data_IF_839010669001
#
_entry.id   IF_839010669001
#
_cell.length_a   1.000
_cell.length_b   1.000
_cell.length_c   1.000
_cell.angle_alpha   90.00
_cell.angle_beta   90.00
_cell.angle_gamma   90.00
#
_symmetry.space_group_name_H-M   'P 1'
#
loop_
_entity.id
_entity.type
_entity.pdbx_description
1 polymer ?
#
# COMPACT_ATOMS: atom_id res chain seq x y z
N UNK A 1 -54.91 24.02 23.34
CA UNK A 1 -55.09 23.83 22.03
C UNK A 1 -53.29 23.66 21.84
N UNK A 2 -53.60 22.17 20.96
CA UNK A 2 -52.15 21.63 20.97
C UNK A 2 -51.29 22.20 20.44
N UNK A 3 -49.65 22.20 20.43
CA UNK A 3 -48.67 22.82 19.96
C UNK A 3 -48.64 21.03 18.61
N UNK A 4 -48.59 21.37 17.63
CA UNK A 4 -47.90 20.31 16.96
C UNK A 4 -46.60 20.27 16.08
N UNK A 5 -45.51 19.45 16.12
CA UNK A 5 -44.75 20.06 14.93
C UNK A 5 -44.68 19.08 14.26
N UNK A 6 -44.59 19.66 12.99
CA UNK A 6 -44.37 19.10 11.42
C UNK A 6 -42.89 18.08 11.20
N UNK A 7 -43.26 16.80 11.77
CA UNK A 7 -42.04 16.04 11.69
C UNK A 7 -41.83 16.27 10.07
N UNK A 8 -40.54 16.13 9.26
CA UNK A 8 -39.94 16.21 8.38
C UNK A 8 -38.93 15.56 7.71
N UNK A 9 -38.96 13.78 8.22
CA UNK A 9 -37.89 12.91 8.12
C UNK A 9 -37.65 12.78 6.19
N UNK A 10 -36.85 13.46 5.81
CA UNK A 10 -36.19 13.37 4.36
C UNK A 10 -35.35 12.00 5.10
N UNK A 11 -35.20 10.76 4.38
CA UNK A 11 -33.87 10.24 4.29
C UNK A 11 -32.73 10.26 3.15
N UNK A 12 -32.07 11.11 3.86
CA UNK A 12 -30.86 11.35 3.85
C UNK A 12 -30.11 10.22 2.74
N UNK A 13 -30.44 9.94 1.54
CA UNK A 13 -29.80 9.21 0.79
C UNK A 13 -28.33 9.15 0.56
N UNK A 14 -27.76 8.14 1.84
CA UNK A 14 -26.08 7.94 1.52
C UNK A 14 -25.91 6.89 0.30
N UNK A 15 -25.89 7.57 -1.04
CA UNK A 15 -25.34 6.74 -2.17
C UNK A 15 -23.94 6.98 -1.82
N UNK A 16 -23.46 6.34 -1.21
CA UNK A 16 -21.96 5.59 -1.02
C UNK A 16 -21.55 5.56 -2.28
N UNK A 17 -21.07 6.62 -2.86
CA UNK A 17 -20.15 6.64 -4.20
C UNK A 17 -19.51 5.41 -4.57
N UNK A 18 -19.90 4.71 -5.09
CA UNK A 18 -19.00 3.46 -5.24
C UNK A 18 -18.37 3.47 -6.52
N UNK A 19 -16.55 4.16 -5.79
CA UNK A 19 -15.84 4.33 -6.98
C UNK A 19 -16.17 3.23 -8.19
N UNK A 20 -15.41 4.07 -9.32
CA UNK A 20 -15.63 2.74 -10.74
C UNK A 20 -14.68 1.72 -10.39
N UNK A 21 -15.06 0.56 -10.84
CA UNK A 21 -14.12 -0.70 -10.65
C UNK A 21 -13.80 -0.81 -11.59
N UNK A 22 -13.00 -1.07 -12.17
CA UNK A 22 -12.19 -1.60 -13.35
C UNK A 22 -12.67 -2.81 -13.87
N UNK A 23 -13.13 -3.73 -14.03
CA UNK A 23 -13.13 -4.57 -14.80
C UNK A 23 -12.23 -5.57 -16.04
N UNK A 24 -11.11 -5.73 -15.48
CA UNK A 24 -10.32 -6.65 -16.08
C UNK A 24 -9.71 -8.27 -16.47
N UNK A 25 -10.63 -8.65 -17.29
CA UNK A 25 -10.66 -10.16 -17.57
C UNK A 25 -9.13 -10.62 -17.85
N UNK A 26 -7.81 -10.12 -18.51
CA UNK A 26 -6.78 -10.23 -18.90
C UNK A 26 -5.59 -9.53 -18.61
N UNK A 27 -4.25 -10.04 -18.18
CA UNK A 27 -3.64 -9.07 -17.86
C UNK A 27 -3.49 -7.83 -18.51
N UNK A 28 -3.62 -6.77 -18.53
CA UNK A 28 -3.70 -5.57 -18.98
C UNK A 28 -2.68 -4.28 -18.29
N UNK A 29 -1.96 -4.23 -19.82
CA UNK A 29 -0.46 -2.94 -19.85
C UNK A 29 -1.53 -1.79 -19.75
N UNK A 30 -1.21 -0.60 -19.48
CA UNK A 30 -1.59 0.52 -19.16
C UNK A 30 -0.55 1.76 -18.70
N UNK A 31 -0.75 2.97 -19.49
CA UNK A 31 0.27 3.89 -18.96
C UNK A 31 -1.13 4.61 -17.98
N UNK A 32 -0.45 5.58 -16.85
CA UNK A 32 -1.46 5.75 -15.98
C UNK A 32 -0.29 6.68 -15.15
N UNK A 33 -1.02 7.64 -14.26
CA UNK A 33 -0.56 8.81 -13.70
C UNK A 33 -0.63 8.74 -11.75
N UNK A 34 0.36 8.51 -11.15
CA UNK A 34 -0.16 7.70 -9.52
C UNK A 34 -0.33 9.28 -9.21
N UNK A 35 -1.81 9.26 -8.44
CA UNK A 35 -2.87 10.42 -8.29
C UNK A 35 -2.69 10.38 -6.16
N UNK A 36 -2.82 9.54 -5.44
CA UNK A 36 -2.35 9.24 -4.54
C UNK A 36 -2.21 7.92 -3.78
N UNK A 37 -0.94 7.84 -2.90
CA UNK A 37 -0.57 6.74 -2.24
C UNK A 37 -1.14 6.56 -0.58
N UNK A 38 -2.17 5.50 -0.74
CA UNK A 38 -2.43 5.38 0.75
C UNK A 38 -1.17 5.50 2.00
N UNK A 39 -0.78 5.99 2.79
CA UNK A 39 0.47 5.73 3.41
C UNK A 39 0.26 5.05 4.65
N UNK A 40 -1.50 5.32 5.51
CA UNK A 40 -1.45 4.61 6.51
C UNK A 40 -1.29 3.26 7.35
N UNK A 41 -1.13 2.36 5.80
CA UNK A 41 -0.77 0.75 6.26
C UNK A 41 0.22 0.38 4.93
N UNK A 42 1.86 1.01 4.73
CA UNK A 42 2.17 0.71 3.42
C UNK A 42 3.05 -0.62 3.21
N UNK A 43 2.99 -1.43 4.13
CA UNK A 43 3.51 -2.61 5.01
C UNK A 43 2.72 -3.61 5.72
N UNK A 44 3.56 -5.05 5.71
CA UNK A 44 2.61 -6.00 6.86
C UNK A 44 3.52 -7.02 7.00
N UNK A 45 3.21 -7.48 7.53
CA UNK A 45 4.36 -8.53 8.80
C UNK A 45 3.86 -9.87 8.18
N UNK A 46 5.04 -10.44 7.72
CA UNK A 46 5.13 -12.05 7.67
C UNK A 46 6.27 -12.45 8.41
N UNK A 47 6.00 -14.29 8.38
CA UNK A 47 6.88 -15.05 9.05
C UNK A 47 7.89 -15.44 8.08
N UNK A 48 9.70 -14.71 8.52
CA UNK A 48 10.22 -15.66 7.84
C UNK A 48 10.92 -16.66 6.71
N UNK A 49 9.91 -17.54 7.65
CA UNK A 49 10.47 -19.07 7.45
C UNK A 49 9.10 -19.01 6.08
N UNK A 50 7.72 -19.47 6.72
CA UNK A 50 7.13 -19.51 5.87
C UNK A 50 5.86 -18.88 5.16
N UNK A 51 5.99 -17.44 5.00
CA UNK A 51 5.69 -16.42 4.49
C UNK A 51 4.31 -16.51 4.52
N UNK A 52 3.83 -16.80 5.62
CA UNK A 52 2.25 -16.19 5.76
C UNK A 52 2.05 -15.04 6.81
N UNK A 53 1.26 -14.89 6.39
CA UNK A 53 0.67 -13.15 7.21
C UNK A 53 0.48 -13.56 8.81
N UNK A 54 1.42 -12.76 9.55
CA UNK A 54 1.23 -12.26 11.16
C UNK A 54 0.40 -11.10 11.08
N UNK A 55 0.01 -11.07 12.76
CA UNK A 55 -1.13 -10.28 13.40
C UNK A 55 0.12 -8.97 13.35
N UNK A 56 -0.29 -7.69 13.43
CA UNK A 56 0.32 -6.37 13.38
C UNK A 56 1.28 -6.41 14.46
N UNK A 57 0.87 -7.10 15.87
CA UNK A 57 1.29 -6.95 17.06
C UNK A 57 2.60 -7.92 16.95
N UNK A 58 3.70 -6.86 17.42
CA UNK A 58 5.15 -7.34 17.19
C UNK A 58 5.59 -8.86 18.08
N UNK A 59 4.85 -8.48 19.56
CA UNK A 59 5.09 -10.28 19.92
C UNK A 59 4.70 -11.59 19.42
N UNK A 60 3.53 -11.63 18.80
CA UNK A 60 3.02 -12.64 18.08
C UNK A 60 3.99 -13.54 16.91
N UNK A 61 4.22 -14.47 17.41
CA UNK A 61 4.90 -15.69 16.50
C UNK A 61 4.16 -16.44 15.62
N UNK A 62 4.96 -17.08 14.26
CA UNK A 62 4.26 -17.69 13.66
C UNK A 62 3.73 -18.89 14.12
N UNK A 63 2.36 -19.00 14.55
CA UNK A 63 1.47 -20.48 14.90
C UNK A 63 2.09 -21.22 14.02
N UNK A 64 2.13 -21.69 12.74
CA UNK A 64 2.92 -22.78 11.86
C UNK A 64 4.26 -22.65 12.13
N UNK A 65 4.89 -22.03 12.35
CA UNK A 65 6.39 -22.10 12.40
C UNK A 65 6.81 -22.12 13.57
N UNK A 66 6.34 -21.99 15.35
CA UNK A 66 6.27 -22.14 16.64
C UNK A 66 6.42 -23.60 16.79
N UNK A 67 7.66 -24.29 16.54
CA UNK A 67 8.09 -25.74 16.78
C UNK A 67 8.47 -25.54 18.46
N UNK A 68 7.64 -25.55 19.35
CA UNK A 68 8.40 -25.57 20.22
C UNK A 68 9.23 -27.04 20.65
N UNK A 69 10.86 -27.18 20.38
CA UNK A 69 11.13 -28.25 20.83
C UNK A 69 12.26 -27.74 22.05
N UNK A 70 11.47 -27.73 23.08
CA UNK A 70 12.33 -27.45 24.45
C UNK A 70 13.87 -27.47 24.57
N UNK A 71 14.45 -27.67 23.42
CA UNK A 71 15.98 -27.96 23.87
C UNK A 71 16.71 -26.83 23.22
N UNK A 72 15.96 -25.86 22.24
CA UNK A 72 16.42 -24.99 21.33
C UNK A 72 15.04 -24.52 20.95
N UNK A 73 13.96 -23.13 21.28
CA UNK A 73 13.29 -22.41 21.15
C UNK A 73 13.57 -21.19 19.97
N UNK A 74 13.40 -21.83 18.83
CA UNK A 74 13.77 -21.24 17.56
C UNK A 74 12.43 -20.25 17.02
N UNK A 75 12.64 -18.97 17.42
CA UNK A 75 11.61 -18.23 17.39
C UNK A 75 11.30 -17.89 15.53
N UNK A 76 10.33 -18.18 14.95
CA UNK A 76 10.73 -17.78 13.54
C UNK A 76 10.72 -16.21 13.68
N UNK A 77 11.71 -15.93 13.16
CA UNK A 77 11.65 -14.20 12.86
C UNK A 77 10.34 -13.41 11.98
N UNK A 78 10.11 -12.26 11.46
CA UNK A 78 9.34 -11.58 11.23
C UNK A 78 9.52 -10.85 10.45
N UNK A 79 10.03 -10.97 9.08
CA UNK A 79 9.69 -9.62 7.78
C UNK A 79 8.70 -9.10 7.64
N UNK A 80 8.90 -7.85 6.48
CA UNK A 80 7.52 -7.54 5.59
C UNK A 80 8.07 -7.06 4.49
N UNK A 81 6.42 -7.16 4.36
CA UNK A 81 6.54 -6.64 2.17
C UNK A 81 5.78 -5.62 2.11
N UNK A 82 6.02 -5.12 1.33
CA UNK A 82 4.92 -3.71 0.88
C UNK A 82 3.14 -4.76 0.38
N UNK A 83 2.70 -3.34 0.79
CA UNK A 83 1.11 -3.83 0.29
C UNK A 83 0.63 -2.50 0.07
N UNK A 84 1.04 -1.55 -1.04
CA UNK A 84 0.82 -0.25 -1.12
C UNK A 84 -0.84 -0.12 -1.81
N UNK A 85 -1.77 0.91 -1.42
CA UNK A 85 -3.13 1.06 -2.12
C UNK A 85 -2.44 2.26 -2.25
N UNK A 86 -2.75 2.82 -3.79
CA UNK A 86 -2.67 3.70 -4.71
C UNK A 86 -4.12 3.92 -5.68
N UNK A 87 -3.93 5.26 -5.76
CA UNK A 87 -5.39 5.65 -6.51
C UNK A 87 -4.00 6.05 -8.16
N UNK A 88 -4.72 5.40 -9.04
CA UNK A 88 -4.06 5.70 -10.34
C UNK A 88 -5.51 6.45 -11.54
N UNK A 89 -4.39 7.35 -12.11
CA UNK A 89 -5.32 8.13 -13.15
C UNK A 89 -5.00 7.27 -14.75
N UNK A 90 -6.06 6.56 -15.41
CA UNK A 90 -5.50 6.65 -16.51
C UNK A 90 -6.60 7.72 -17.91
N UNK A 91 -6.21 8.26 -19.31
CA UNK A 91 -6.98 9.01 -19.91
C UNK A 91 -8.33 9.23 -19.64
N UNK A 92 -8.78 8.18 -19.34
CA UNK A 92 -10.36 7.99 -19.21
C UNK A 92 -11.15 7.95 -17.66
N UNK A 93 -10.33 7.49 -16.51
CA UNK A 93 -10.72 7.25 -15.09
C UNK A 93 -9.66 7.15 -14.08
N UNK A 94 -10.30 7.68 -13.00
CA UNK A 94 -9.36 6.71 -11.56
C UNK A 94 -9.73 5.92 -11.11
N UNK A 95 -8.97 4.90 -10.77
CA UNK A 95 -9.27 3.81 -9.95
C UNK A 95 -8.25 3.59 -8.55
N UNK A 96 -8.67 2.64 -7.77
CA UNK A 96 -7.43 2.14 -6.66
C UNK A 96 -7.11 0.94 -6.83
N UNK A 97 -5.63 0.96 -7.18
CA UNK A 97 -4.76 -0.42 -7.17
C UNK A 97 -4.12 -0.56 -5.85
N UNK A 98 -3.96 -2.00 -6.00
CA UNK A 98 -3.26 -2.53 -4.99
C UNK A 98 -1.79 -3.26 -5.75
N UNK A 99 -0.13 -2.85 -4.76
CA UNK A 99 1.02 -3.11 -5.06
C UNK A 99 1.26 -3.79 -3.89
N UNK A 100 1.94 -5.04 -4.88
CA UNK A 100 2.65 -6.24 -3.28
C UNK A 100 3.98 -5.99 -3.98
N UNK A 101 5.42 -6.54 -2.86
CA UNK A 101 6.16 -6.19 -2.49
C UNK A 101 7.65 -5.85 -3.70
N UNK A 102 7.13 -7.10 -4.81
CA UNK A 102 7.96 -7.18 -5.65
C UNK A 102 7.97 -6.02 -6.84
N UNK A 103 6.52 -5.41 -7.12
CA UNK A 103 6.33 -4.02 -7.75
C UNK A 103 6.71 -2.95 -6.91
N UNK A 104 6.31 -2.96 -5.74
CA UNK A 104 6.29 -1.96 -4.90
C UNK A 104 8.08 -1.39 -4.54
N UNK A 105 8.81 -2.25 -4.83
CA UNK A 105 10.54 -2.12 -4.62
C UNK A 105 10.86 -1.37 -5.78
N UNK A 106 9.94 -1.31 -7.10
CA UNK A 106 10.84 -0.53 -8.16
C UNK A 106 10.49 1.02 -8.09
N UNK A 107 9.19 1.15 -7.15
CA UNK A 107 8.90 2.71 -7.13
C UNK A 107 9.65 3.28 -5.54
N UNK A 108 9.69 2.20 -4.52
CA UNK A 108 10.36 2.49 -3.49
C UNK A 108 11.87 2.62 -3.59
N UNK A 109 12.21 1.88 -4.44
CA UNK A 109 14.06 1.76 -4.11
C UNK A 109 14.76 0.93 -3.17
N UNK A 110 13.88 0.06 -2.21
CA UNK A 110 14.50 -0.46 -0.66
C UNK A 110 13.51 -1.42 -0.62
N UNK A 111 14.12 -2.42 0.15
CA UNK A 111 13.06 -3.82 0.66
C UNK A 111 11.95 -2.97 1.73
N UNK A 112 10.74 -3.69 1.47
CA UNK A 112 9.84 -3.25 3.14
C UNK A 112 10.65 -3.21 4.31
N UNK A 113 11.10 -4.03 4.98
CA UNK A 113 12.30 -3.66 6.05
C UNK A 113 12.94 -2.77 5.91
N UNK A 114 13.84 -2.71 5.06
CA UNK A 114 14.22 -1.15 5.29
C UNK A 114 13.63 0.19 5.24
N UNK A 115 12.49 -0.15 4.69
CA UNK A 115 11.64 1.37 4.26
C UNK A 115 11.11 1.43 6.28
N UNK A 116 10.56 0.28 6.11
CA UNK A 116 10.07 0.23 8.21
C UNK A 116 10.69 0.73 8.96
N UNK A 117 11.55 0.11 8.72
CA UNK A 117 12.86 0.36 9.87
C UNK A 117 13.43 2.05 9.72
N UNK A 118 13.63 2.49 8.06
CA UNK A 118 13.77 4.44 8.29
C UNK A 118 12.74 4.78 8.77
N UNK A 119 11.32 4.20 8.44
CA UNK A 119 10.03 5.31 8.56
C UNK A 119 9.42 5.05 10.16
N UNK A 120 10.16 3.83 11.12
CA UNK A 120 10.48 4.16 12.88
C UNK A 120 11.15 5.53 13.28
N UNK A 121 12.22 5.95 12.76
CA UNK A 121 13.13 7.01 13.08
C UNK A 121 12.63 8.48 12.46
N UNK A 122 11.73 7.91 11.48
CA UNK A 122 11.39 9.57 10.44
C UNK A 122 10.06 9.14 10.29
N UNK A 123 9.20 10.48 11.27
CA UNK A 123 7.85 10.43 11.79
C UNK A 123 7.82 11.27 10.46
N UNK A 124 6.14 10.68 9.70
CA UNK A 124 6.13 11.25 7.93
C UNK A 124 6.60 10.66 6.78
N UNK A 125 7.69 9.99 7.14
CA UNK A 125 8.62 9.29 5.91
C UNK A 125 7.37 8.17 4.76
N UNK A 126 6.25 7.44 5.45
CA UNK A 126 4.98 6.83 5.06
C UNK A 126 4.38 8.02 3.55
N UNK A 127 3.98 9.20 4.82
CA UNK A 127 3.59 10.74 4.16
C UNK A 127 4.78 11.13 2.98
N UNK A 128 6.19 11.31 3.31
CA UNK A 128 6.84 11.71 2.03
C UNK A 128 6.91 11.17 1.18
N UNK A 129 6.68 9.92 0.80
CA UNK A 129 6.80 8.46 0.24
C UNK A 129 5.83 8.70 -0.99
N UNK A 130 4.91 8.66 -0.08
CA UNK A 130 3.59 8.89 -0.94
C UNK A 130 3.17 10.29 -1.89
N UNK A 131 4.32 11.59 -1.31
CA UNK A 131 4.22 12.77 -2.13
C UNK A 131 5.61 12.85 -3.42
N UNK A 132 6.62 12.07 -3.07
CA UNK A 132 7.37 11.91 -3.74
C UNK A 132 6.90 10.88 -4.76
N UNK A 133 5.88 9.76 -4.96
CA UNK A 133 5.57 9.23 -5.78
C UNK A 133 3.80 9.55 -6.92
N UNK A 134 3.76 10.81 -5.97
CA UNK A 134 2.76 11.34 -6.80
C UNK A 134 2.92 12.56 -7.90
N UNK A 135 1.99 12.09 -9.23
CA UNK A 135 2.47 12.85 -10.43
C UNK A 135 3.65 11.95 -11.00
N UNK A 136 4.12 11.03 -10.54
CA UNK A 136 4.64 9.87 -11.61
C UNK A 136 3.89 9.30 -12.28
N UNK A 137 4.34 9.24 -14.18
CA UNK A 137 3.78 8.42 -14.89
C UNK A 137 4.61 7.00 -14.80
N UNK A 138 3.71 6.32 -14.87
CA UNK A 138 3.72 4.58 -15.00
C UNK A 138 2.97 3.43 -15.88
N UNK A 139 3.71 2.81 -16.60
CA UNK A 139 3.53 1.64 -16.81
C UNK A 139 3.38 0.62 -16.26
N UNK A 140 2.02 0.22 -15.92
CA UNK A 140 1.16 -0.76 -15.20
C UNK A 140 0.80 -1.74 -15.81
N UNK A 141 1.31 -3.32 -14.99
CA UNK A 141 -0.05 -4.31 -15.67
C UNK A 141 -0.31 -4.55 -14.54
N UNK A 142 -2.21 -4.50 -14.95
CA UNK A 142 -3.09 -4.39 -13.84
C UNK A 142 -4.04 -6.58 -14.16
N UNK A 143 -3.64 -7.05 -12.94
CA UNK A 143 -4.45 -8.44 -12.80
C UNK A 143 -5.62 -8.55 -11.99
N UNK A 144 -6.44 -9.34 -12.55
CA UNK A 144 -7.77 -9.23 -11.15
C UNK A 144 -7.03 -10.26 -10.26
N UNK A 145 -7.47 -9.52 -8.98
CA UNK A 145 -7.25 -10.66 -7.84
C UNK A 145 -7.95 -12.25 -8.08
N UNK A 146 -6.74 -13.15 -7.83
CA UNK A 146 -7.52 -14.58 -7.69
C UNK A 146 -8.58 -15.00 -6.57
N UNK A 147 -8.69 -14.21 -5.77
CA UNK A 147 -9.43 -14.51 -4.88
C UNK A 147 -10.82 -13.53 -4.88
N UNK A 148 -12.14 -14.04 -4.85
CA UNK A 148 -13.23 -13.26 -5.25
C UNK A 148 -13.42 -12.25 -4.70
N UNK A 149 -13.26 -12.38 -3.00
CA UNK A 149 -13.59 -11.42 -2.21
C UNK A 149 -12.55 -10.00 -2.06
N UNK A 150 -11.06 -9.87 -3.21
CA UNK A 150 -10.60 -8.82 -2.93
C UNK A 150 -10.96 -7.98 -3.99
N UNK A 151 -11.08 -6.40 -3.35
CA UNK A 151 -11.90 -5.45 -3.92
C UNK A 151 -10.90 -4.60 -5.39
N UNK A 152 -9.36 -4.86 -5.26
CA UNK A 152 -9.00 -4.18 -5.73
C UNK A 152 -7.77 -4.86 -6.95
N UNK A 153 -7.86 -4.78 -8.12
CA UNK A 153 -6.61 -4.56 -9.19
C UNK A 153 -5.96 -5.08 -8.56
N UNK A 154 -4.69 -5.68 -9.07
CA UNK A 154 -3.47 -6.07 -8.45
C UNK A 154 -2.06 -5.15 -9.79
N UNK A 155 -1.25 -4.82 -8.89
CA UNK A 155 -0.22 -4.17 -10.08
C UNK A 155 1.16 -5.88 -9.84
N UNK A 156 1.18 -6.54 -11.33
CA UNK A 156 2.19 -7.34 -11.57
C UNK A 156 3.05 -6.60 -11.72
N UNK A 157 3.39 -5.64 -12.38
CA UNK A 157 4.44 -5.22 -13.00
C UNK A 157 4.09 -3.60 -13.38
N UNK A 158 5.50 -3.27 -12.70
CA UNK A 158 5.29 -1.49 -12.84
C UNK A 158 6.28 -0.91 -13.09
N UNK A 159 6.77 -0.20 -14.27
CA UNK A 159 7.70 0.79 -14.85
C UNK A 159 7.48 1.87 -14.67
N UNK A 160 8.34 3.02 -14.20
CA UNK A 160 8.83 4.52 -14.36
C UNK A 160 8.56 5.12 -15.90
N UNK A 161 8.14 6.56 -15.83
CA UNK A 161 8.30 6.21 -17.99
C UNK A 161 9.26 6.88 -17.71
N UNK A 162 9.77 8.04 -15.74
CA UNK A 162 10.47 8.88 -16.64
C UNK A 162 11.97 8.21 -16.60
N UNK A 163 12.90 9.22 -17.39
CA UNK A 163 14.08 8.62 -17.47
C UNK A 163 15.02 9.82 -16.16
N UNK A 164 13.99 10.21 -15.62
CA UNK A 164 14.93 10.70 -14.22
C UNK A 164 14.15 10.38 -13.04
N UNK A 165 13.12 9.18 -13.20
CA UNK A 165 12.68 8.65 -11.73
C UNK A 165 13.80 8.40 -10.56
N UNK A 166 13.03 8.95 -9.46
CA UNK A 166 14.14 8.52 -8.41
C UNK A 166 13.09 7.72 -7.64
N UNK A 167 13.80 6.41 -6.96
CA UNK A 167 12.86 5.80 -6.20
C UNK A 167 12.69 6.46 -4.60
N UNK A 168 11.66 6.51 -4.44
CA UNK A 168 11.11 7.32 -3.08
C UNK A 168 11.80 7.42 -1.77
N UNK A 169 13.07 6.26 -1.54
CA UNK A 169 13.78 6.06 -0.90
C UNK A 169 15.07 6.93 -0.54
N UNK A 170 15.15 7.21 -2.04
CA UNK A 170 16.46 8.31 -2.36
C UNK A 170 15.90 9.88 -2.24
N UNK A 171 14.94 10.37 -2.76
CA UNK A 171 14.31 11.32 -1.98
C UNK A 171 13.89 11.83 -0.82
N UNK A 172 13.70 10.64 -0.12
CA UNK A 172 13.51 10.83 1.59
C UNK A 172 15.06 10.67 1.85
N UNK A 173 16.09 9.66 1.94
CA UNK A 173 17.43 10.20 2.55
C UNK A 173 18.29 11.57 2.31
N UNK A 174 17.54 11.96 1.42
CA UNK A 174 18.08 13.20 0.87
C UNK A 174 17.21 14.21 1.73
N UNK A 175 15.98 14.24 1.58
CA UNK A 175 14.69 14.98 2.14
C UNK A 175 15.63 15.24 3.97
N UNK A 176 15.49 14.18 4.05
CA UNK A 176 16.14 14.13 5.83
C UNK A 176 17.37 14.19 6.79
N UNK A 177 18.48 14.03 5.26
CA UNK A 177 19.78 14.68 5.80
C UNK A 177 19.45 16.13 5.92
N UNK A 178 19.04 16.91 4.92
CA UNK A 178 18.67 18.28 5.25
C UNK A 178 17.99 18.68 6.47
N UNK A 179 17.11 18.03 6.83
CA UNK A 179 16.49 18.44 8.35
C UNK A 179 17.46 18.06 9.64
N UNK A 180 18.51 17.35 9.34
CA UNK A 180 19.67 17.05 10.80
C UNK A 180 20.97 18.14 11.01
N UNK A 181 20.99 19.17 10.13
CA UNK A 181 21.84 20.10 10.29
C UNK A 181 21.14 21.40 10.54
N UNK A 182 19.99 21.51 10.75
CA UNK A 182 18.92 23.26 11.18
C UNK A 182 18.96 22.76 12.91
#
# INVERSE_FOLDING_TARGET
MSNQPTNSDEPVNQQTRKRPLMEIDKPTTMTCTVVAVDHTSLCYRICSVCEKTLPENPTSSCKYCNFSNSFNPRTSGSKHLFRVLMSIATDTKVFVVVMFDRAARVLFGCSADEFFDFAKIHPYAAMAAGRALEGEMLTVTLTRPTNGNAQHLRVASVVPLSSSFQPAIETLRELYRVKGVS
#
